data_IF_952630893673
#
_entry.id   IF_952630893673
#
_cell.length_a   1.000
_cell.length_b   1.000
_cell.length_c   1.000
_cell.angle_alpha   90.00
_cell.angle_beta   90.00
_cell.angle_gamma   90.00
#
_symmetry.space_group_name_H-M   'P 1'
#
loop_
_entity.id
_entity.type
_entity.pdbx_description
1 polymer ?
#
# COMPACT_ATOMS: atom_id res chain seq x y z
N UNK A 1 -57.49 32.56 -24.88
CA UNK A 1 -58.23 33.34 -24.67
C UNK A 1 -57.06 33.99 -23.39
N UNK A 2 -56.67 34.96 -23.92
CA UNK A 2 -56.42 36.59 -23.26
C UNK A 2 -55.97 36.59 -21.75
N UNK A 3 -55.76 37.32 -21.16
CA UNK A 3 -54.79 38.30 -21.64
C UNK A 3 -53.82 39.04 -20.47
N UNK A 4 -53.07 39.66 -20.53
CA UNK A 4 -52.46 40.61 -19.73
C UNK A 4 -51.80 40.68 -18.05
N UNK A 5 -50.06 40.73 -18.06
CA UNK A 5 -49.37 41.92 -17.41
C UNK A 5 -50.02 42.99 -16.49
N UNK A 6 -49.65 42.97 -15.29
CA UNK A 6 -49.38 44.06 -14.93
C UNK A 6 -47.89 44.13 -14.07
N UNK A 7 -46.93 44.96 -14.53
CA UNK A 7 -45.72 45.17 -13.68
C UNK A 7 -46.10 46.45 -12.58
N UNK A 8 -45.86 46.46 -11.46
CA UNK A 8 -45.41 47.74 -10.92
C UNK A 8 -44.02 48.31 -10.40
N UNK A 9 -43.41 48.91 -11.06
CA UNK A 9 -42.09 49.69 -10.21
C UNK A 9 -42.35 50.41 -9.01
N UNK A 10 -41.94 50.55 -7.73
CA UNK A 10 -41.49 51.57 -7.33
C UNK A 10 -40.08 51.75 -6.68
N UNK A 11 -39.64 52.71 -6.74
CA UNK A 11 -38.24 53.28 -6.42
C UNK A 11 -38.74 53.91 -5.04
N UNK A 12 -37.79 54.10 -3.75
CA UNK A 12 -37.52 55.22 -3.28
C UNK A 12 -36.16 54.47 -2.66
N UNK A 13 -34.73 55.20 -2.75
CA UNK A 13 -34.04 56.11 -1.46
C UNK A 13 -33.21 55.61 -0.82
N UNK A 14 -32.17 55.37 -0.38
CA UNK A 14 -31.25 55.73 0.04
C UNK A 14 -31.11 56.60 1.52
N UNK A 15 -30.75 55.60 2.73
CA UNK A 15 -29.47 56.52 3.53
C UNK A 15 -28.42 55.62 4.31
N UNK A 16 -27.82 56.22 4.05
CA UNK A 16 -26.07 56.24 5.13
C UNK A 16 -26.45 56.88 6.08
N UNK A 17 -26.51 55.43 7.19
CA UNK A 17 -25.95 56.01 8.30
C UNK A 17 -24.70 54.95 9.05
N UNK A 18 -23.68 55.87 8.52
CA UNK A 18 -22.22 55.18 9.35
C UNK A 18 -22.60 55.53 10.54
N UNK A 19 -22.61 54.17 11.44
CA UNK A 19 -22.48 54.13 12.90
C UNK A 19 -20.94 53.43 13.24
N UNK A 20 -20.11 54.24 13.65
CA UNK A 20 -19.23 52.95 14.17
C UNK A 20 -19.06 53.07 15.35
N UNK A 21 -19.82 51.21 15.76
CA UNK A 21 -19.70 51.05 17.23
C UNK A 21 -19.30 49.64 17.69
N UNK A 22 -18.23 49.71 18.17
CA UNK A 22 -17.76 48.92 18.90
C UNK A 22 -17.77 47.97 20.03
N UNK A 23 -18.11 46.67 19.85
CA UNK A 23 -18.87 45.83 20.57
C UNK A 23 -18.63 44.17 20.72
N UNK A 24 -18.02 43.64 20.51
CA UNK A 24 -17.51 42.09 20.94
C UNK A 24 -18.56 41.45 21.49
N UNK A 25 -19.43 40.89 20.45
CA UNK A 25 -19.70 39.15 20.76
C UNK A 25 -19.86 38.81 20.03
N UNK A 26 -19.19 37.82 19.13
CA UNK A 26 -19.77 36.39 18.77
C UNK A 26 -21.40 35.60 18.11
N UNK A 27 -21.54 35.75 16.75
CA UNK A 27 -22.10 34.85 16.24
C UNK A 27 -22.18 34.70 14.78
N UNK A 28 -21.02 33.85 14.13
CA UNK A 28 -20.55 33.71 12.59
C UNK A 28 -20.03 32.43 12.58
N UNK A 29 -20.67 31.85 12.28
CA UNK A 29 -20.14 30.61 11.58
C UNK A 29 -19.17 30.79 9.88
N UNK A 30 -18.05 30.75 10.27
CA UNK A 30 -17.12 30.39 9.63
C UNK A 30 -17.05 28.79 8.89
N UNK A 31 -16.83 27.84 7.75
CA UNK A 31 -16.85 26.60 7.38
C UNK A 31 -15.24 26.31 8.10
N UNK A 32 -15.27 25.63 9.01
CA UNK A 32 -13.97 25.21 9.45
C UNK A 32 -13.16 24.32 8.21
N UNK A 33 -12.38 25.02 7.36
CA UNK A 33 -11.02 24.39 7.10
C UNK A 33 -10.02 24.26 8.34
N UNK A 34 -10.47 22.84 8.18
CA UNK A 34 -9.62 21.92 9.53
C UNK A 34 -8.27 21.79 8.70
N UNK A 35 -7.54 23.08 8.18
CA UNK A 35 -6.03 22.86 7.93
C UNK A 35 -5.37 21.52 9.09
N UNK A 36 -4.93 20.83 8.70
CA UNK A 36 -3.89 19.79 9.39
C UNK A 36 -2.58 20.61 9.59
N UNK A 37 -2.13 20.20 10.50
CA UNK A 37 -0.71 20.36 10.44
C UNK A 37 0.21 20.10 9.30
N UNK A 38 0.41 20.48 8.26
CA UNK A 38 1.32 20.15 7.26
C UNK A 38 2.61 20.54 8.22
N UNK A 39 3.31 19.66 8.86
CA UNK A 39 4.45 19.61 9.17
C UNK A 39 4.93 19.72 7.64
N UNK A 40 5.86 21.02 6.92
CA UNK A 40 6.31 21.05 5.87
C UNK A 40 7.70 19.64 5.84
N UNK A 41 7.83 18.70 5.52
CA UNK A 41 8.99 17.90 5.24
C UNK A 41 9.90 18.64 4.72
N UNK A 42 10.98 19.47 5.35
CA UNK A 42 12.41 19.81 4.96
C UNK A 42 12.85 18.72 3.67
N UNK A 43 12.66 19.31 2.25
CA UNK A 43 13.15 18.76 1.31
C UNK A 43 14.72 18.68 1.21
N UNK A 44 15.56 17.28 1.28
CA UNK A 44 16.44 17.21 1.22
C UNK A 44 16.80 17.58 -0.34
N UNK A 45 17.67 18.70 -0.86
CA UNK A 45 18.33 18.75 -1.66
C UNK A 45 19.20 18.06 -2.34
N UNK A 46 19.92 17.14 -1.71
CA UNK A 46 21.25 16.43 -2.40
C UNK A 46 20.49 15.28 -2.47
N UNK A 47 19.68 15.05 -1.87
CA UNK A 47 18.82 13.34 -2.33
C UNK A 47 17.91 13.73 -3.42
N UNK A 48 17.65 15.42 -3.65
CA UNK A 48 16.45 15.33 -4.91
C UNK A 48 17.55 15.05 -6.44
N UNK A 49 18.42 15.42 -5.84
CA UNK A 49 20.03 15.48 -7.04
C UNK A 49 20.02 14.51 -7.61
N UNK A 50 19.86 13.76 -6.92
CA UNK A 50 20.00 11.82 -7.50
C UNK A 50 18.48 11.87 -7.91
N UNK A 51 17.51 12.19 -7.99
CA UNK A 51 16.90 11.47 -8.89
C UNK A 51 16.98 11.53 -9.95
N UNK A 52 16.23 10.24 -11.39
CA UNK A 52 16.42 10.66 -12.49
C UNK A 52 15.42 11.74 -13.22
N UNK A 53 16.32 12.50 -14.51
CA UNK A 53 15.87 13.51 -15.25
C UNK A 53 14.76 13.88 -15.12
N UNK A 54 13.95 12.97 -15.29
CA UNK A 54 12.64 12.53 -15.82
C UNK A 54 11.74 12.61 -14.70
N UNK A 55 12.15 12.13 -13.43
CA UNK A 55 11.77 12.56 -12.24
C UNK A 55 11.38 14.35 -11.92
N UNK A 56 12.78 14.49 -12.10
CA UNK A 56 13.26 15.83 -11.60
C UNK A 56 12.14 17.00 -12.10
N UNK A 57 12.03 16.15 -13.67
CA UNK A 57 11.39 17.53 -14.40
C UNK A 57 9.91 17.78 -14.38
N UNK A 58 9.23 16.24 -14.40
CA UNK A 58 7.78 15.79 -14.18
C UNK A 58 7.38 16.64 -12.59
N UNK A 59 8.09 16.56 -11.60
CA UNK A 59 8.23 16.86 -9.84
C UNK A 59 7.09 15.44 -9.45
N UNK A 60 7.32 14.05 -10.46
CA UNK A 60 6.15 13.21 -10.11
C UNK A 60 6.99 11.48 -10.14
N UNK A 61 6.89 11.10 -9.31
CA UNK A 61 7.06 9.48 -9.47
C UNK A 61 6.28 8.82 -9.98
N UNK A 62 5.76 8.05 -10.88
CA UNK A 62 5.30 7.31 -11.33
C UNK A 62 5.35 5.73 -10.89
N UNK A 63 4.47 5.38 -9.84
CA UNK A 63 4.24 3.86 -8.84
C UNK A 63 3.56 3.72 -9.27
N UNK A 64 4.35 1.52 -9.57
CA UNK A 64 3.58 0.60 -9.96
C UNK A 64 3.55 -0.27 -8.60
N UNK A 65 1.96 -0.51 -8.65
CA UNK A 65 1.39 -1.27 -7.06
C UNK A 65 0.11 -2.13 -7.23
N UNK A 66 0.02 -3.27 -6.99
CA UNK A 66 -0.97 -4.37 -7.11
C UNK A 66 -1.87 -3.95 -5.46
N UNK A 67 -2.69 -3.17 -5.92
CA UNK A 67 -4.04 -2.50 -4.89
C UNK A 67 -4.79 -3.21 -4.35
N UNK A 68 -4.83 -5.18 -4.77
CA UNK A 68 -5.46 -5.80 -3.95
C UNK A 68 -4.79 -6.85 -2.57
N UNK A 69 -3.65 -6.09 -2.26
CA UNK A 69 -2.90 -6.40 -1.16
C UNK A 69 -3.34 -5.45 0.47
N UNK A 70 -4.69 -5.61 1.05
CA UNK A 70 -4.48 -5.00 2.19
C UNK A 70 -4.49 -5.59 3.53
N UNK A 71 -3.32 -4.62 4.46
CA UNK A 71 -3.34 -3.24 4.23
C UNK A 71 -2.23 -2.74 3.72
N UNK A 72 -1.08 -3.25 3.59
CA UNK A 72 0.02 -2.90 2.43
C UNK A 72 -0.13 -1.47 1.78
N UNK A 73 -1.14 -2.18 0.38
CA UNK A 73 -1.74 -1.26 -1.10
C UNK A 73 -2.75 -2.04 -1.31
N UNK A 74 -3.96 -1.06 -1.45
CA UNK A 74 -5.23 -1.25 -1.57
C UNK A 74 -6.12 -0.42 -2.15
N UNK A 75 -7.30 -0.74 -2.74
CA UNK A 75 -8.13 0.47 -2.89
C UNK A 75 -9.20 0.74 -1.72
N UNK A 76 -9.12 2.24 -2.00
CA UNK A 76 -10.29 2.68 -0.86
C UNK A 76 -11.33 2.00 -1.41
N UNK A 77 -12.76 2.54 -0.27
CA UNK A 77 -13.94 2.12 -0.42
C UNK A 77 -14.73 3.09 -1.55
N UNK A 78 -14.15 4.09 -2.44
CA UNK A 78 -14.17 4.40 -3.44
C UNK A 78 -14.37 3.95 -5.00
N UNK A 79 -13.26 2.53 -4.81
CA UNK A 79 -12.91 1.77 -5.81
C UNK A 79 -12.03 2.33 -6.61
N UNK A 80 -10.74 3.61 -6.31
CA UNK A 80 -10.71 4.42 -7.06
C UNK A 80 -8.71 4.25 -6.25
N UNK A 81 -9.30 5.20 -5.02
CA UNK A 81 -8.03 5.55 -4.43
C UNK A 81 -7.27 4.65 -3.85
N UNK A 82 -5.41 4.50 -4.00
CA UNK A 82 -4.95 3.66 -3.39
C UNK A 82 -4.49 4.15 -2.32
N UNK A 83 -4.19 3.21 -1.43
CA UNK A 83 -4.23 3.56 0.28
C UNK A 83 -3.47 2.35 0.79
N UNK A 84 -3.11 2.81 1.76
CA UNK A 84 -2.17 1.50 2.50
C UNK A 84 -0.63 1.50 3.21
N UNK A 85 -0.15 0.68 4.56
CA UNK A 85 1.28 1.48 4.76
C UNK A 85 2.35 1.40 3.47
N UNK A 86 2.06 0.44 2.71
CA UNK A 86 3.11 0.82 1.04
C UNK A 86 2.90 2.71 0.81
N UNK A 87 1.53 2.92 0.92
CA UNK A 87 1.46 3.94 0.34
C UNK A 87 1.81 5.15 1.22
N UNK A 88 1.39 5.27 2.60
CA UNK A 88 1.46 6.53 3.78
C UNK A 88 3.22 6.13 3.85
N UNK A 89 4.35 5.42 3.73
CA UNK A 89 5.43 5.33 4.07
C UNK A 89 6.11 5.44 2.60
N UNK A 90 5.22 5.60 1.32
CA UNK A 90 6.41 5.88 -0.01
C UNK A 90 6.06 7.38 -0.17
N UNK A 91 5.15 7.93 0.51
CA UNK A 91 4.66 9.40 -0.03
C UNK A 91 5.36 10.29 1.13
N UNK A 92 5.86 9.68 2.50
CA UNK A 92 6.56 10.26 3.44
C UNK A 92 7.72 10.29 2.72
N UNK A 93 8.14 9.35 2.19
CA UNK A 93 10.03 9.45 1.12
C UNK A 93 9.52 10.34 0.06
N UNK A 94 8.89 10.43 -0.36
CA UNK A 94 8.75 11.21 -1.70
C UNK A 94 8.53 12.78 -1.36
N UNK A 95 8.10 13.36 -0.51
CA UNK A 95 7.83 13.98 0.16
C UNK A 95 9.58 14.68 0.54
N UNK A 96 10.47 13.87 0.95
CA UNK A 96 11.59 14.06 1.38
C UNK A 96 12.61 14.79 0.20
N UNK A 97 11.94 14.01 -0.87
CA UNK A 97 12.79 13.94 -2.21
C UNK A 97 12.01 15.27 -3.08
N UNK A 98 11.13 16.03 -2.25
CA UNK A 98 10.07 17.08 -3.22
C UNK A 98 9.30 16.97 -4.15
N UNK A 99 8.93 15.49 -4.48
CA UNK A 99 7.97 15.02 -5.42
C UNK A 99 6.62 14.53 -5.22
N UNK A 100 6.09 14.71 -5.96
CA UNK A 100 4.71 13.86 -5.65
C UNK A 100 4.61 12.12 -6.31
N UNK A 101 3.68 11.17 -5.89
CA UNK A 101 3.42 10.45 -6.72
C UNK A 101 1.95 10.13 -6.64
N UNK A 102 2.08 9.74 -8.30
CA UNK A 102 1.11 9.09 -8.76
C UNK A 102 1.10 7.21 -8.50
N UNK A 103 0.06 6.80 -8.43
CA UNK A 103 -0.48 5.86 -8.26
C UNK A 103 -1.02 4.70 -9.33
N UNK A 104 -0.45 3.89 -9.96
CA UNK A 104 -0.67 3.27 -10.85
C UNK A 104 -1.13 1.82 -10.52
N UNK A 105 -2.35 0.94 -10.19
CA UNK A 105 -2.66 -0.45 -10.34
C UNK A 105 -2.11 -1.30 -11.24
N UNK A 106 -1.88 -2.04 -11.19
CA UNK A 106 -1.02 -3.39 -12.01
C UNK A 106 -1.32 -4.82 -11.39
N UNK A 107 -0.83 -5.75 -11.95
CA UNK A 107 -1.52 -6.95 -11.70
C UNK A 107 0.33 -7.18 -10.75
N UNK A 108 0.55 -8.01 -9.67
CA UNK A 108 1.68 -7.95 -9.31
C UNK A 108 2.95 -8.38 -10.27
N UNK A 109 2.50 -9.80 -11.11
CA UNK A 109 3.54 -9.94 -12.43
C UNK A 109 4.34 -9.24 -13.27
N UNK A 110 2.99 -8.01 -13.27
CA UNK A 110 3.60 -7.18 -14.53
C UNK A 110 4.60 -5.64 -13.62
N UNK A 111 4.67 -5.84 -12.43
CA UNK A 111 5.36 -4.49 -12.18
C UNK A 111 6.74 -4.35 -12.48
N UNK A 112 7.41 -5.15 -12.35
CA UNK A 112 9.11 -5.77 -12.40
C UNK A 112 9.01 -5.26 -13.87
N UNK A 113 8.10 -5.86 -14.88
CA UNK A 113 8.24 -5.53 -16.11
C UNK A 113 8.27 -4.10 -16.43
N UNK A 114 7.02 -3.38 -16.02
CA UNK A 114 6.73 -2.23 -15.97
C UNK A 114 7.82 -1.29 -15.80
N UNK A 115 8.62 -1.79 -14.11
CA UNK A 115 9.82 -0.74 -14.14
C UNK A 115 10.61 -0.83 -14.86
N UNK A 116 11.63 -2.22 -15.41
CA UNK A 116 12.42 -2.40 -16.54
C UNK A 116 12.09 -2.22 -18.01
N UNK A 117 10.75 -1.82 -18.17
CA UNK A 117 10.35 -1.25 -19.23
C UNK A 117 9.98 0.47 -19.24
N UNK A 118 10.16 0.51 -18.18
CA UNK A 118 10.14 2.23 -18.00
C UNK A 118 8.71 2.64 -17.98
N UNK A 119 7.71 2.42 -17.56
CA UNK A 119 6.40 2.49 -17.93
C UNK A 119 6.16 2.90 -16.30
N UNK A 120 6.91 2.11 -15.56
CA UNK A 120 6.73 3.22 -14.10
C UNK A 120 8.18 3.58 -13.51
N UNK A 121 8.33 4.42 -12.55
CA UNK A 121 9.78 4.72 -12.43
C UNK A 121 9.90 4.27 -10.80
N UNK A 122 9.07 3.18 -10.61
CA UNK A 122 9.31 2.69 -9.36
C UNK A 122 8.25 1.30 -9.41
N UNK A 123 8.44 0.48 -8.67
CA UNK A 123 7.26 -0.49 -7.99
C UNK A 123 7.48 -0.61 -6.48
N UNK A 124 6.14 -0.17 -5.93
CA UNK A 124 5.68 -0.45 -4.06
C UNK A 124 4.64 -1.31 -4.32
N UNK A 125 4.49 -2.54 -4.11
CA UNK A 125 3.74 -3.59 -3.82
C UNK A 125 4.15 -4.75 -2.90
N UNK A 126 4.50 -4.56 -1.69
CA UNK A 126 5.28 -5.47 -0.44
C UNK A 126 6.10 -6.72 -1.24
N UNK A 127 7.00 -5.91 -2.34
CA UNK A 127 7.79 -7.38 -3.01
C UNK A 127 9.02 -7.70 -1.81
N UNK A 128 8.41 -8.83 -1.58
CA UNK A 128 10.07 -9.61 -1.02
C UNK A 128 11.09 -10.07 -1.53
N UNK A 129 12.21 -9.05 -0.84
CA UNK A 129 13.89 -9.43 -1.46
C UNK A 129 14.07 -10.40 -1.92
N UNK A 130 14.53 -11.28 -3.16
CA UNK A 130 15.33 -12.10 -3.06
C UNK A 130 16.37 -12.27 -4.35
N UNK A 131 17.07 -13.22 -4.88
CA UNK A 131 18.20 -13.25 -5.13
C UNK A 131 17.79 -12.96 -6.86
N UNK A 132 16.91 -13.42 -7.03
CA UNK A 132 15.65 -13.50 -8.43
C UNK A 132 15.37 -12.24 -8.83
N UNK A 133 14.88 -11.73 -7.83
CA UNK A 133 14.52 -10.05 -8.48
C UNK A 133 15.53 -9.22 -8.44
N UNK A 134 16.56 -9.46 -7.47
CA UNK A 134 17.88 -8.40 -7.28
C UNK A 134 18.77 -8.71 -8.48
N UNK A 135 18.07 -9.57 -9.64
CA UNK A 135 19.09 -9.81 -10.69
C UNK A 135 18.34 -8.64 -11.80
N UNK A 136 17.24 -8.29 -11.72
CA UNK A 136 16.45 -7.71 -12.58
C UNK A 136 16.33 -6.29 -12.26
N UNK A 137 16.88 -6.20 -11.05
CA UNK A 137 16.11 -4.16 -9.70
C UNK A 137 17.17 -4.36 -9.23
N UNK A 138 17.30 -2.79 -8.74
CA UNK A 138 17.74 -2.06 -7.78
C UNK A 138 16.33 -2.64 -6.85
N UNK A 139 16.74 -3.28 -5.46
CA UNK A 139 15.78 -3.40 -4.21
C UNK A 139 16.06 -2.57 -3.17
N UNK A 140 15.47 -1.88 -2.54
CA UNK A 140 15.42 -0.89 -1.39
C UNK A 140 14.57 -1.53 0.04
N UNK A 141 15.14 -2.17 0.77
CA UNK A 141 14.53 -2.51 2.24
C UNK A 141 13.87 -1.39 2.88
N UNK A 142 12.77 -1.40 2.94
CA UNK A 142 11.76 -0.92 3.68
C UNK A 142 10.96 -1.10 4.93
N UNK A 143 10.14 -3.21 4.87
CA UNK A 143 10.01 -3.39 6.31
C UNK A 143 10.42 -4.93 5.81
N UNK A 144 9.62 -5.64 7.23
CA UNK A 144 9.94 -7.03 7.13
C UNK A 144 8.84 -7.55 6.77
N UNK A 145 8.09 -8.57 6.96
CA UNK A 145 7.28 -9.39 6.76
C UNK A 145 7.75 -11.19 7.19
N UNK A 146 7.09 -11.86 7.34
CA UNK A 146 7.19 -13.49 7.18
C UNK A 146 5.79 -13.99 6.41
N UNK A 147 5.69 -15.00 6.35
CA UNK A 147 4.30 -15.75 5.37
C UNK A 147 4.02 -16.26 6.67
N UNK A 148 2.19 -16.18 6.70
CA UNK A 148 1.44 -16.82 7.74
C UNK A 148 0.19 -17.26 6.88
N UNK A 149 -0.66 -18.63 7.61
CA UNK A 149 -1.98 -19.17 6.99
C UNK A 149 -3.01 -18.19 7.51
N UNK A 150 -4.00 -18.34 6.89
CA UNK A 150 -5.57 -18.49 7.66
C UNK A 150 -6.67 -19.30 6.65
N UNK A 151 -7.24 -20.19 7.89
CA UNK A 151 -8.62 -20.69 7.08
C UNK A 151 -9.53 -20.53 7.48
N UNK A 152 -10.81 -20.79 7.53
CA UNK A 152 -12.41 -20.62 8.18
C UNK A 152 -11.78 -20.95 9.54
N UNK A 153 -12.75 -20.00 10.16
CA UNK A 153 -12.41 -20.50 11.56
C UNK A 153 -13.17 -21.61 11.77
N UNK A 154 -12.51 -22.33 12.80
CA UNK A 154 -12.62 -23.29 13.69
C UNK A 154 -11.72 -24.49 12.68
N UNK A 155 -10.89 -24.13 11.37
CA UNK A 155 -10.16 -24.97 10.71
C UNK A 155 -10.67 -26.37 10.00
N UNK A 156 -12.17 -25.74 9.87
CA UNK A 156 -13.01 -27.37 9.29
C UNK A 156 -12.19 -28.36 8.62
N UNK A 157 -11.15 -27.91 7.68
CA UNK A 157 -10.61 -29.23 6.57
C UNK A 157 -9.53 -29.70 7.26
N UNK A 158 -9.12 -29.50 8.71
CA UNK A 158 -8.07 -29.74 8.69
C UNK A 158 -6.82 -29.88 8.84
N UNK A 159 -6.79 -28.13 7.99
CA UNK A 159 -5.38 -28.06 7.44
C UNK A 159 -4.21 -27.70 8.68
N UNK A 160 -3.45 -28.74 8.21
CA UNK A 160 -1.63 -28.48 8.92
C UNK A 160 -0.62 -27.47 8.24
N UNK A 161 -0.21 -26.61 8.57
CA UNK A 161 0.51 -25.99 7.48
C UNK A 161 1.86 -26.82 7.33
N UNK A 162 2.49 -27.55 7.93
CA UNK A 162 3.83 -28.03 7.67
C UNK A 162 3.23 -29.82 7.18
N UNK A 163 1.86 -29.92 6.31
CA UNK A 163 1.02 -30.96 5.87
C UNK A 163 0.03 -30.61 5.48
N UNK A 164 0.15 -29.88 4.34
CA UNK A 164 -0.94 -29.46 3.92
C UNK A 164 -1.51 -30.19 2.45
N UNK A 165 -1.09 -31.38 2.38
CA UNK A 165 -1.30 -32.40 1.03
C UNK A 165 -2.56 -32.56 1.20
N UNK A 166 -3.27 -32.75 0.29
CA UNK A 166 -4.63 -32.91 -0.26
C UNK A 166 -5.75 -31.93 0.29
N UNK A 167 -5.53 -30.79 0.57
CA UNK A 167 -5.73 -29.45 0.81
C UNK A 167 -5.77 -28.84 -0.41
N UNK A 168 -6.99 -27.86 -0.35
CA UNK A 168 -7.02 -26.70 -1.43
C UNK A 168 -6.50 -25.72 -0.69
N UNK A 169 -5.92 -24.90 -1.33
CA UNK A 169 -5.31 -23.83 -1.32
C UNK A 169 -4.81 -22.52 -1.82
N UNK A 170 -5.83 -21.55 -1.49
CA UNK A 170 -5.35 -19.84 -2.05
C UNK A 170 -3.81 -19.47 -2.13
N UNK A 171 -3.37 -19.14 -3.41
CA UNK A 171 -2.36 -17.80 -3.10
C UNK A 171 -2.42 -16.34 -4.20
N UNK A 172 -1.87 -16.14 -3.88
CA UNK A 172 -1.56 -15.22 -5.40
C UNK A 172 -0.63 -15.30 -5.93
N UNK A 173 -1.21 -15.75 -7.09
CA UNK A 173 0.45 -15.77 -8.11
C UNK A 173 1.73 -14.54 -8.37
N UNK A 174 2.80 -15.66 -8.61
CA UNK A 174 4.06 -14.80 -8.45
C UNK A 174 4.67 -14.45 -7.38
N UNK A 175 4.02 -14.59 -6.25
CA UNK A 175 4.64 -14.49 -4.88
C UNK A 175 5.15 -15.41 -4.23
N UNK A 176 6.21 -15.48 -3.76
CA UNK A 176 7.40 -16.53 -2.94
C UNK A 176 6.04 -17.24 -2.66
N UNK A 177 5.43 -17.49 -1.78
CA UNK A 177 4.78 -18.16 -1.39
C UNK A 177 4.00 -19.53 -2.43
N UNK A 178 3.49 -18.89 -3.77
CA UNK A 178 3.42 -19.65 -5.14
C UNK A 178 4.62 -20.42 -5.24
N UNK A 179 5.51 -19.24 -5.65
CA UNK A 179 6.71 -19.82 -6.62
C UNK A 179 7.40 -20.70 -5.56
N UNK A 180 8.09 -20.77 -4.49
CA UNK A 180 8.71 -21.32 -4.04
C UNK A 180 8.21 -21.86 -2.43
N UNK A 181 7.38 -21.87 -1.83
CA UNK A 181 7.03 -22.16 -0.52
C UNK A 181 5.78 -23.41 -0.66
N UNK A 182 4.82 -23.16 -1.56
CA UNK A 182 4.00 -23.81 -1.62
C UNK A 182 4.72 -25.09 -2.52
N UNK A 183 5.46 -24.73 -3.82
CA UNK A 183 5.79 -26.21 -4.12
C UNK A 183 7.10 -27.05 -3.46
N UNK A 184 7.66 -26.63 -2.47
CA UNK A 184 8.56 -26.81 -1.25
C UNK A 184 7.67 -27.88 -0.41
N UNK A 185 6.73 -27.87 0.13
CA UNK A 185 6.23 -28.48 0.69
C UNK A 185 5.07 -29.32 -0.06
N UNK A 186 4.98 -29.27 -1.91
CA UNK A 186 3.98 -29.96 -2.22
C UNK A 186 5.02 -31.68 -2.99
N UNK A 187 6.40 -30.75 -2.74
CA UNK A 187 7.59 -32.49 -2.79
C UNK A 187 7.35 -33.37 -1.76
N UNK A 188 7.31 -32.70 -1.39
CA UNK A 188 6.50 -33.88 0.00
C UNK A 188 5.71 -34.60 0.60
N UNK A 189 4.39 -34.26 -0.76
CA UNK A 189 3.46 -34.94 -0.23
C UNK A 189 3.02 -36.66 -0.81
N UNK A 190 3.91 -36.32 -1.81
CA UNK A 190 3.60 -37.88 -2.40
C UNK A 190 2.58 -37.59 -3.81
N UNK A 191 1.40 -39.05 -3.48
CA UNK A 191 0.76 -38.70 -4.75
C UNK A 191 -0.10 -37.76 -3.87
N UNK A 192 -0.64 -37.57 -2.67
CA UNK A 192 -1.72 -37.20 -2.45
C UNK A 192 -1.33 -34.97 -2.57
N UNK A 193 -1.61 -35.14 -3.44
CA UNK A 193 -0.98 -33.41 -3.78
C UNK A 193 -1.88 -32.15 -3.39
N UNK A 194 -1.28 -30.77 -3.16
CA UNK A 194 -1.55 -29.53 -2.47
C UNK A 194 -2.56 -29.56 -3.85
N UNK A 195 -3.91 -29.03 -3.67
CA UNK A 195 -4.35 -27.93 -5.21
C UNK A 195 -4.30 -26.76 -4.83
N UNK A 196 -3.46 -26.24 -5.27
CA UNK A 196 -2.45 -25.08 -5.36
C UNK A 196 -3.97 -24.18 -6.13
N UNK A 197 -4.98 -23.15 -6.24
CA UNK A 197 -5.20 -22.41 -6.80
C UNK A 197 -4.82 -21.01 -7.02
N UNK A 198 -4.09 -20.56 -7.90
CA UNK A 198 -3.47 -19.06 -8.27
C UNK A 198 -4.45 -18.03 -8.19
N UNK A 199 -4.20 -16.85 -7.65
CA UNK A 199 -5.18 -15.67 -8.18
C UNK A 199 -4.07 -14.82 -8.38
N UNK A 200 -4.98 -13.84 -9.50
CA UNK A 200 -4.11 -12.68 -9.57
C UNK A 200 -3.82 -11.67 -8.98
N UNK A 201 -5.07 -11.44 -7.65
CA UNK A 201 -5.29 -10.79 -6.73
C UNK A 201 -5.09 -11.23 -5.15
N UNK A 202 -4.74 -11.17 -4.18
CA UNK A 202 -4.76 -11.32 -2.74
C UNK A 202 -6.43 -11.65 -2.16
N UNK A 203 -7.32 -10.43 -2.51
CA UNK A 203 -8.40 -10.36 -2.08
C UNK A 203 -8.97 -11.34 -2.59
N UNK A 204 -8.75 -12.20 -4.38
CA UNK A 204 -9.46 -13.17 -4.27
C UNK A 204 -9.43 -14.42 -4.02
N UNK A 205 -7.76 -14.57 -3.07
CA UNK A 205 -7.01 -15.86 -2.78
C UNK A 205 -8.09 -15.90 -1.13
N UNK A 206 -8.41 -14.29 -0.39
CA UNK A 206 -8.86 -14.38 0.59
C UNK A 206 -10.53 -14.47 0.39
N UNK A 207 -11.27 -14.48 -0.71
CA UNK A 207 -12.39 -14.52 -0.97
C UNK A 207 -12.57 -16.15 -1.10
N UNK A 208 -12.00 -16.76 -1.94
CA UNK A 208 -11.95 -18.38 -2.28
C UNK A 208 -12.08 -19.24 -0.51
N UNK A 209 -11.30 -18.83 0.48
CA UNK A 209 -11.36 -19.89 1.55
C UNK A 209 -12.47 -18.94 2.27
N UNK A 210 -13.29 -17.88 2.53
CA UNK A 210 -14.18 -17.08 3.14
C UNK A 210 -15.56 -17.46 2.42
N UNK A 211 -15.70 -18.51 1.17
CA UNK A 211 -16.49 -19.11 0.32
C UNK A 211 -16.37 -20.23 0.33
N UNK A 212 -15.33 -21.03 0.96
CA UNK A 212 -15.10 -22.46 0.89
C UNK A 212 -15.05 -23.37 -0.22
N UNK A 213 -14.55 -22.36 -1.27
CA UNK A 213 -13.63 -22.51 -2.50
C UNK A 213 -12.17 -23.03 -2.46
N UNK A 214 -11.61 -22.89 -1.33
CA UNK A 214 -10.26 -23.12 -0.52
C UNK A 214 -10.18 -23.68 0.84
N UNK A 215 -9.97 -24.12 1.33
CA UNK A 215 -9.35 -24.97 2.62
C UNK A 215 -8.66 -23.60 3.54
N UNK A 216 -7.44 -23.10 2.77
CA UNK A 216 -6.56 -22.00 3.13
C UNK A 216 -6.39 -20.94 2.22
N UNK A 217 -5.96 -19.76 3.35
CA UNK A 217 -4.67 -19.12 2.46
C UNK A 217 -3.32 -19.14 3.00
N UNK A 218 -2.15 -18.51 2.30
CA UNK A 218 -1.19 -17.75 2.49
C UNK A 218 -0.76 -16.86 2.24
N UNK A 219 -0.32 -15.82 2.49
CA UNK A 219 0.54 -14.66 2.03
C UNK A 219 1.30 -14.09 3.45
N UNK A 220 1.58 -12.83 3.34
CA UNK A 220 2.79 -12.51 4.22
C UNK A 220 1.55 -11.77 5.59
N UNK A 221 2.13 -11.73 6.83
CA UNK A 221 1.98 -11.79 7.94
C UNK A 221 0.79 -10.46 8.35
N UNK A 222 1.01 -9.31 8.08
CA UNK A 222 0.26 -7.81 7.64
C UNK A 222 -0.84 -8.13 7.32
N UNK A 223 -0.82 -8.82 5.84
CA UNK A 223 -2.35 -8.91 5.07
C UNK A 223 -2.92 -10.07 5.60
N UNK A 224 -2.53 -11.31 5.97
CA UNK A 224 -2.95 -12.21 6.64
C UNK A 224 -4.12 -11.75 7.78
N UNK A 225 -3.03 -11.20 8.65
CA UNK A 225 -3.61 -10.38 10.13
C UNK A 225 -5.13 -9.67 9.27
N UNK A 226 -4.64 -8.83 8.80
CA UNK A 226 -5.71 -7.80 8.39
C UNK A 226 -6.52 -8.39 8.18
N UNK A 227 -7.05 -9.58 6.78
CA UNK A 227 -7.26 -10.41 6.63
C UNK A 227 -8.72 -11.07 7.09
N UNK A 228 -7.77 -11.55 8.22
CA UNK A 228 -8.84 -12.23 9.59
C UNK A 228 -9.34 -11.29 10.31
N UNK A 229 -8.76 -10.18 10.40
CA UNK A 229 -9.31 -8.87 11.77
C UNK A 229 -10.62 -8.30 10.88
N UNK A 230 -10.55 -8.56 9.36
CA UNK A 230 -11.97 -7.99 8.38
C UNK A 230 -13.07 -9.01 8.48
N UNK A 231 -12.68 -10.26 8.29
CA UNK A 231 -13.44 -11.07 8.25
C UNK A 231 -15.06 -11.36 9.20
N UNK A 232 -14.58 -10.61 10.11
CA UNK A 232 -15.50 -10.81 11.43
C UNK A 232 -15.37 -12.18 11.54
N UNK A 233 -14.70 -12.58 12.36
CA UNK A 233 -14.84 -14.16 12.99
C UNK A 233 -15.27 -15.26 11.81
N UNK A 234 -15.09 -15.23 10.21
CA UNK A 234 -15.21 -16.24 9.28
C UNK A 234 -13.54 -16.62 9.16
N UNK A 235 -12.73 -16.03 8.94
CA UNK A 235 -11.38 -16.23 9.44
C UNK A 235 -10.75 -16.74 10.63
N UNK A 236 -9.91 -17.42 10.45
CA UNK A 236 -8.84 -17.26 11.95
C UNK A 236 -7.44 -17.84 11.50
N UNK A 237 -6.28 -17.25 11.90
CA UNK A 237 -5.04 -17.59 11.79
C UNK A 237 -4.66 -18.78 12.32
N UNK A 238 -3.69 -19.25 11.14
CA UNK A 238 -3.41 -20.99 11.10
C UNK A 238 -1.71 -20.79 11.56
N UNK A 239 -0.74 -21.34 12.11
CA UNK A 239 0.45 -21.47 12.73
C UNK A 239 0.63 -20.29 12.93
N UNK A 240 2.18 -19.95 13.05
CA UNK A 240 3.10 -19.04 13.24
C UNK A 240 3.88 -18.15 11.74
N UNK A 241 4.38 -17.23 12.00
CA UNK A 241 4.75 -16.52 11.19
C UNK A 241 6.20 -17.32 11.10
N UNK A 242 6.38 -17.25 9.53
CA UNK A 242 8.29 -18.19 9.41
C UNK A 242 8.15 -17.27 7.50
N UNK A 243 9.12 -17.20 7.65
CA UNK A 243 10.34 -17.10 6.61
C UNK A 243 10.39 -15.56 6.32
N UNK A 244 10.57 -14.79 7.50
CA UNK A 244 10.71 -13.23 7.52
C UNK A 244 11.59 -13.14 7.08
N UNK A 245 11.44 -11.70 5.89
CA UNK A 245 12.28 -11.53 4.61
C UNK A 245 11.95 -10.08 4.45
N UNK A 246 13.05 -9.08 4.03
CA UNK A 246 12.77 -7.86 3.96
C UNK A 246 12.11 -7.31 2.58
N UNK A 247 10.71 -6.55 2.41
CA UNK A 247 10.60 -5.92 1.19
C UNK A 247 11.35 -4.92 0.85
N UNK A 248 10.86 -4.92 -0.71
CA UNK A 248 12.17 -3.98 -1.14
C UNK A 248 11.29 -3.04 -2.00
N UNK A 249 11.48 -1.77 -2.66
CA UNK A 249 11.20 -1.01 -3.42
C UNK A 249 11.90 -1.49 -4.57
N UNK A 250 11.24 -1.61 -5.94
CA UNK A 250 11.42 -1.64 -6.90
C UNK A 250 12.02 -0.97 -8.20
N UNK A 251 13.23 -0.16 -8.63
CA UNK A 251 13.85 0.26 -8.89
C UNK A 251 14.99 -0.09 -10.23
N UNK A 252 14.82 0.78 -11.39
CA UNK A 252 15.20 0.18 -12.29
C UNK A 252 17.02 -0.45 -12.65
N UNK A 253 17.66 -1.50 -12.91
CA UNK A 253 18.96 -1.62 -12.29
C UNK A 253 20.25 -0.38 -12.66
N UNK A 254 19.70 0.30 -13.69
CA UNK A 254 20.50 1.31 -13.86
C UNK A 254 20.75 2.37 -13.39
N UNK A 255 19.23 2.95 -12.42
CA UNK A 255 18.94 3.72 -11.65
C UNK A 255 19.37 3.82 -10.69
N UNK A 256 21.04 3.53 -10.09
CA UNK A 256 21.04 2.60 -8.59
C UNK A 256 21.57 4.36 -7.98
N UNK A 257 21.64 5.56 -8.18
CA UNK A 257 21.25 6.76 -7.96
C UNK A 257 20.49 7.09 -7.08
N UNK A 258 19.02 6.68 -7.79
CA UNK A 258 17.99 6.66 -7.20
C UNK A 258 17.52 5.86 -6.22
N UNK A 259 18.05 4.54 -5.87
CA UNK A 259 17.61 3.52 -5.47
C UNK A 259 18.47 4.21 -4.03
N UNK A 260 20.20 4.91 -3.77
CA UNK A 260 20.51 5.48 -2.68
C UNK A 260 19.70 6.51 -2.48
N UNK A 261 18.99 6.94 -2.84
CA UNK A 261 18.55 8.57 -2.81
C UNK A 261 16.93 7.62 -1.80
N UNK A 262 16.36 7.13 -2.08
CA UNK A 262 15.39 6.21 -1.39
C UNK A 262 15.60 5.71 0.22
N UNK A 263 16.62 5.11 -0.41
CA UNK A 263 17.45 4.03 0.83
C UNK A 263 17.63 6.05 1.99
N UNK A 264 17.98 6.71 1.86
CA UNK A 264 18.49 7.66 2.34
C UNK A 264 17.55 8.43 3.15
N UNK A 265 16.25 8.73 1.93
CA UNK A 265 15.05 8.92 2.51
C UNK A 265 14.26 8.48 3.42
N UNK A 266 14.21 7.16 3.27
CA UNK A 266 13.94 6.29 4.28
C UNK A 266 14.54 6.08 5.51
N UNK A 267 16.01 7.12 5.99
CA UNK A 267 16.24 7.19 7.25
C UNK A 267 15.84 8.70 7.49
N UNK A 268 15.58 9.31 7.00
CA UNK A 268 14.93 10.31 7.08
C UNK A 268 13.66 10.72 7.99
N UNK A 269 13.12 10.03 6.80
CA UNK A 269 11.82 9.40 7.53
C UNK A 269 11.34 8.85 8.94
N UNK A 270 12.45 7.80 8.90
CA UNK A 270 12.58 7.34 10.36
C UNK A 270 13.08 8.40 11.47
N UNK A 271 14.17 9.22 10.92
CA UNK A 271 14.14 9.68 12.06
C UNK A 271 13.79 11.11 12.28
N UNK A 272 12.31 11.57 11.37
CA UNK A 272 11.50 12.42 11.78
C UNK A 272 10.33 11.89 12.42
N UNK A 273 9.87 10.40 12.78
CA UNK A 273 8.99 9.88 13.65
C UNK A 273 7.51 8.77 12.14
N UNK A 274 7.81 9.34 11.07
CA UNK A 274 7.15 9.44 9.97
C UNK A 274 6.87 8.50 9.38
N UNK A 275 7.88 7.25 9.67
CA UNK A 275 8.23 5.66 9.43
C UNK A 275 7.49 5.02 10.56
N UNK A 276 6.75 5.15 12.08
CA UNK A 276 6.95 4.78 12.71
C UNK A 276 4.96 5.14 12.58
N UNK A 277 4.94 6.31 12.18
CA UNK A 277 3.22 6.70 12.02
C UNK A 277 2.82 6.42 11.17
N UNK A 278 3.69 5.83 10.30
CA UNK A 278 2.96 5.08 8.83
C UNK A 278 2.40 4.23 9.03
N UNK A 279 3.57 3.43 9.77
CA UNK A 279 3.19 1.60 10.15
C UNK A 279 2.26 1.51 11.41
N UNK A 280 2.15 2.04 12.41
CA UNK A 280 1.67 2.65 13.76
C UNK A 280 -0.23 2.78 13.25
N UNK A 281 -0.65 3.58 11.75
CA UNK A 281 -1.71 3.78 11.13
C UNK A 281 -2.64 2.65 10.81
N UNK A 282 -1.81 1.41 10.86
CA UNK A 282 -2.10 0.43 10.66
C UNK A 282 -1.65 -0.74 10.93
N UNK A 283 -1.07 -0.94 12.19
CA UNK A 283 -0.77 -1.51 13.14
C UNK A 283 -0.30 -2.69 13.18
N UNK A 284 0.88 -2.16 12.06
CA UNK A 284 1.91 -3.42 11.89
C UNK A 284 3.29 -3.06 11.99
N UNK A 285 3.47 -2.56 13.28
CA UNK A 285 4.90 -1.66 13.89
C UNK A 285 5.69 -3.04 14.11
N UNK A 286 5.56 -4.22 14.35
CA UNK A 286 6.02 -5.65 14.13
C UNK A 286 7.00 -5.75 12.80
N UNK A 287 6.95 -5.15 11.87
CA UNK A 287 8.08 -5.26 10.70
C UNK A 287 8.96 -4.34 10.27
N UNK A 288 8.81 -2.92 11.43
CA UNK A 288 9.49 -2.17 11.24
C UNK A 288 11.11 -2.67 10.99
N UNK A 289 12.37 -2.04 10.40
CA UNK A 289 13.31 -2.19 10.26
C UNK A 289 14.19 -0.97 10.53
N UNK A 290 15.35 -1.04 10.78
CA UNK A 290 16.40 -0.31 10.76
C UNK A 290 17.61 0.11 10.02
N UNK A 291 17.71 -0.83 8.93
CA UNK A 291 18.42 -1.00 7.68
C UNK A 291 17.64 -0.95 6.90
N UNK A 292 17.93 0.37 6.13
CA UNK A 292 17.08 0.52 4.76
C UNK A 292 18.08 0.60 3.48
N UNK A 293 19.14 -1.05 3.54
CA UNK A 293 19.89 -1.34 2.65
C UNK A 293 19.16 -1.26 1.26
N UNK A 294 20.15 -0.82 0.45
CA UNK A 294 20.14 -1.36 -1.16
C UNK A 294 20.63 -2.71 -1.38
N UNK A 295 19.68 -3.87 -2.44
CA UNK A 295 20.20 -4.93 -2.58
C UNK A 295 21.21 -5.48 -1.17
N UNK A 296 20.52 -5.64 0.16
CA UNK A 296 20.48 -6.49 1.08
C UNK A 296 20.99 -7.70 0.60
#
# INVERSE_FOLDING_TARGET
MRVRFRAALVLATTSMLAVTACGSNSLGGEPATSSAPTTSASVNADLAAKLPEKIKSSGTIVVGTDASYAPNEFLASDGKTVQGMDVDLFNAVAAKLGVKTEWQPATFDTIIVGVTGGKFDVGVSSFTINEQRKKQVNMVSYFSAGTQWATPAGNPAGVEVDNPCGKTVGVQDKTVQQEDDLPARQAKCGSNKINILPFEGQDQATAAVVSGRADAMLADSPVTAYAVKQSAGKLELLGEVYEAAPYGYVVPNEETGFAEALAQALKEVKADGSYQAALSKWGVESGAIDDFAVNP
#
